data_IF_332018088493
#
_entry.id   IF_332018088493
#
_cell.length_a   1.000
_cell.length_b   1.000
_cell.length_c   1.000
_cell.angle_alpha   90.00
_cell.angle_beta   90.00
_cell.angle_gamma   90.00
#
_symmetry.space_group_name_H-M   'P 1'
#
loop_
_entity.id
_entity.type
_entity.pdbx_description
1 polymer ?
#
# COMPACT_ATOMS: atom_id res chain seq x y z
N UNK A 1 -21.34 22.88 -8.48
CA UNK A 1 -22.37 22.09 -9.66
C UNK A 1 -22.62 21.21 -8.64
N UNK A 2 -22.47 20.54 -8.09
CA UNK A 2 -22.97 19.25 -7.50
C UNK A 2 -23.61 19.51 -6.39
N UNK A 3 -23.73 20.67 -5.81
CA UNK A 3 -24.79 21.21 -4.66
C UNK A 3 -26.29 21.14 -5.33
N UNK A 4 -26.60 21.00 -6.75
CA UNK A 4 -28.06 21.37 -7.26
C UNK A 4 -28.60 20.08 -7.38
N UNK A 5 -28.31 19.11 -7.08
CA UNK A 5 -28.68 17.66 -7.37
C UNK A 5 -29.83 16.70 -6.31
N UNK A 6 -29.79 17.42 -5.27
CA UNK A 6 -30.30 16.53 -4.18
C UNK A 6 -31.76 17.09 -3.43
N UNK A 7 -32.26 18.19 -4.41
CA UNK A 7 -33.82 19.38 -3.37
C UNK A 7 -34.98 18.22 -3.78
N UNK A 8 -35.19 16.79 -4.25
CA UNK A 8 -36.33 16.49 -4.04
C UNK A 8 -36.14 14.70 -3.18
N UNK A 9 -37.09 14.67 -2.55
CA UNK A 9 -37.20 13.39 -1.45
C UNK A 9 -37.50 12.20 -2.11
N UNK A 10 -37.93 12.03 -3.62
CA UNK A 10 -37.67 11.13 -4.42
C UNK A 10 -36.70 10.74 -4.69
N UNK A 11 -35.71 11.75 -5.29
CA UNK A 11 -34.40 10.92 -5.64
C UNK A 11 -33.37 10.56 -4.82
N UNK A 12 -33.46 11.07 -3.14
CA UNK A 12 -33.32 10.52 -2.04
C UNK A 12 -33.01 9.29 -1.76
N UNK A 13 -34.65 8.69 -1.83
CA UNK A 13 -35.44 7.87 -1.23
C UNK A 13 -34.48 6.46 -2.51
N UNK A 14 -34.77 7.07 -3.96
CA UNK A 14 -34.30 6.22 -5.16
C UNK A 14 -32.51 5.73 -4.66
N UNK A 15 -31.74 6.74 -3.91
CA UNK A 15 -30.25 6.56 -3.73
C UNK A 15 -30.78 5.71 -2.45
N UNK A 16 -30.90 5.86 -1.69
CA UNK A 16 -31.16 5.33 0.04
C UNK A 16 -31.66 3.44 -0.60
N UNK A 17 -32.46 3.07 -1.24
CA UNK A 17 -32.83 1.71 -1.95
C UNK A 17 -31.90 1.50 -2.67
N UNK A 18 -30.75 2.05 -3.45
CA UNK A 18 -29.95 1.89 -4.23
C UNK A 18 -28.87 1.10 -3.43
N UNK A 19 -28.51 1.82 -2.68
CA UNK A 19 -27.62 2.06 -1.28
C UNK A 19 -27.41 0.62 -0.68
N UNK A 20 -29.09 -0.04 -0.14
CA UNK A 20 -29.23 -0.87 0.91
C UNK A 20 -29.51 -2.19 -0.31
N UNK A 21 -29.90 -2.34 -1.72
CA UNK A 21 -29.60 -3.45 -2.68
C UNK A 21 -28.16 -3.32 -2.39
N UNK A 22 -27.31 -2.50 -2.85
CA UNK A 22 -25.68 -2.78 -3.18
C UNK A 22 -25.35 -3.20 -2.00
N UNK A 23 -25.54 -2.60 -0.73
CA UNK A 23 -25.19 -3.42 0.91
C UNK A 23 -25.68 -5.14 0.62
N UNK A 24 -26.62 -4.98 0.51
CA UNK A 24 -27.26 -6.65 0.28
C UNK A 24 -26.58 -7.55 -0.47
N UNK A 25 -25.94 -7.32 -2.20
CA UNK A 25 -25.30 -7.80 -2.59
C UNK A 25 -24.20 -8.09 -2.11
N UNK A 26 -23.53 -7.04 -2.14
CA UNK A 26 -22.57 -7.24 -1.05
C UNK A 26 -22.14 -7.94 -0.06
N UNK A 27 -23.03 -8.21 0.83
CA UNK A 27 -23.39 -9.23 2.03
C UNK A 27 -23.31 -10.43 1.52
N UNK A 28 -23.45 -11.04 0.60
CA UNK A 28 -23.65 -12.24 -0.30
C UNK A 28 -22.44 -12.70 -1.25
N UNK A 29 -21.40 -11.59 -1.19
CA UNK A 29 -19.83 -11.67 -1.23
C UNK A 29 -18.88 -10.95 -0.64
N UNK A 30 -18.87 -11.70 0.42
CA UNK A 30 -17.74 -11.67 1.18
C UNK A 30 -16.62 -12.25 0.86
N UNK A 31 -16.20 -11.48 -0.24
CA UNK A 31 -14.62 -12.55 -1.07
C UNK A 31 -13.98 -12.18 0.44
N UNK A 32 -13.47 -13.35 0.65
CA UNK A 32 -12.66 -13.49 1.77
C UNK A 32 -11.18 -12.66 1.18
N UNK A 33 -10.50 -12.09 2.05
CA UNK A 33 -9.74 -11.61 2.06
C UNK A 33 -8.41 -12.39 1.32
N UNK A 34 -7.69 -12.66 -0.07
CA UNK A 34 -6.98 -13.00 -0.34
C UNK A 34 -5.47 -13.70 0.92
N UNK A 35 -5.79 -15.23 1.29
CA UNK A 35 -4.71 -15.74 1.81
C UNK A 35 -3.41 -15.39 1.09
N UNK A 36 -2.47 -15.87 1.90
CA UNK A 36 -1.12 -15.63 1.81
C UNK A 36 -0.45 -16.08 0.04
N UNK A 37 -0.72 -17.43 -0.27
CA UNK A 37 -0.59 -17.85 -1.30
C UNK A 37 -1.38 -17.37 -2.33
N UNK A 38 -1.95 -16.64 -2.38
CA UNK A 38 -3.10 -15.87 -2.94
C UNK A 38 -2.54 -14.53 -3.77
N UNK A 39 -2.10 -13.82 -2.70
CA UNK A 39 -1.18 -13.03 -2.52
C UNK A 39 0.20 -13.18 -3.20
N UNK A 40 0.77 -13.94 -3.01
CA UNK A 40 2.11 -15.03 -4.10
C UNK A 40 1.98 -14.64 -5.51
N UNK A 41 0.83 -15.25 -5.23
CA UNK A 41 0.37 -15.56 -7.21
C UNK A 41 -0.01 -13.77 -7.93
N UNK A 42 -0.51 -13.68 -6.66
CA UNK A 42 -0.88 -12.37 -7.35
C UNK A 42 0.31 -11.37 -8.10
N UNK A 43 1.13 -10.89 -6.86
CA UNK A 43 2.78 -10.55 -6.82
C UNK A 43 3.04 -11.15 -7.92
N UNK A 44 3.45 -12.28 -8.22
CA UNK A 44 4.48 -13.23 -8.83
C UNK A 44 3.60 -12.59 -10.84
N UNK A 45 2.75 -12.31 -10.86
CA UNK A 45 1.70 -12.23 -12.05
C UNK A 45 1.92 -10.48 -12.42
N UNK A 46 1.73 -9.78 -11.47
CA UNK A 46 2.67 -8.40 -11.56
C UNK A 46 3.70 -8.40 -11.88
N UNK A 47 4.61 -8.84 -11.18
CA UNK A 47 6.22 -8.88 -11.19
C UNK A 47 6.79 -9.92 -12.26
N UNK A 48 6.09 -10.42 -13.42
CA UNK A 48 6.29 -10.99 -14.24
C UNK A 48 6.02 -9.77 -15.64
N UNK A 49 5.43 -8.79 -15.24
CA UNK A 49 5.25 -7.42 -16.71
C UNK A 49 7.35 -6.75 -16.14
N UNK A 50 7.76 -7.00 -15.01
CA UNK A 50 9.08 -6.18 -14.63
C UNK A 50 9.96 -7.34 -15.12
N UNK A 51 9.97 -7.90 -15.91
CA UNK A 51 10.91 -9.37 -16.02
C UNK A 51 11.09 -10.45 -14.80
N UNK A 52 9.78 -10.41 -13.95
CA UNK A 52 9.88 -11.68 -12.92
C UNK A 52 10.44 -11.61 -12.28
N UNK A 53 10.44 -12.14 -10.67
CA UNK A 53 10.75 -12.40 -9.55
C UNK A 53 10.74 -13.42 -8.62
N UNK A 54 11.45 -14.09 -8.14
CA UNK A 54 11.23 -15.26 -7.47
C UNK A 54 10.96 -14.21 -5.92
N UNK A 55 9.47 -14.36 -5.16
CA UNK A 55 9.81 -13.86 -4.01
C UNK A 55 9.61 -14.41 -3.06
N UNK A 56 9.36 -16.19 -2.71
CA UNK A 56 9.08 -16.98 -2.01
C UNK A 56 9.80 -16.78 -0.76
N UNK A 57 10.76 -16.64 -0.52
CA UNK A 57 11.95 -16.56 0.54
C UNK A 57 11.72 -15.04 1.04
N UNK A 58 11.17 -14.49 0.18
CA UNK A 58 11.06 -12.72 1.02
C UNK A 58 9.64 -12.54 1.69
N UNK A 59 8.32 -12.98 0.89
CA UNK A 59 6.92 -13.07 0.95
C UNK A 59 6.67 -12.63 2.59
N UNK A 60 7.42 -14.26 3.08
CA UNK A 60 6.91 -14.38 4.36
C UNK A 60 7.46 -13.00 5.50
N UNK A 61 8.27 -12.70 5.56
CA UNK A 61 9.11 -11.58 6.26
C UNK A 61 8.52 -10.50 6.14
N UNK A 62 8.21 -10.16 4.80
CA UNK A 62 7.98 -8.64 4.34
C UNK A 62 6.47 -8.90 5.28
N UNK A 63 5.41 -9.71 4.58
CA UNK A 63 3.81 -10.05 5.37
C UNK A 63 3.83 -9.66 6.45
N UNK A 64 4.91 -10.18 7.57
CA UNK A 64 4.90 -10.13 8.88
C UNK A 64 5.10 -9.13 9.22
N UNK A 65 6.44 -8.11 8.74
CA UNK A 65 6.03 -7.07 8.94
C UNK A 65 5.15 -5.77 8.91
N UNK A 66 4.39 -5.74 7.36
CA UNK A 66 3.50 -5.41 6.98
C UNK A 66 2.24 -5.69 8.42
N UNK A 67 1.75 -6.93 8.35
CA UNK A 67 0.78 -6.98 9.67
C UNK A 67 1.21 -6.58 11.02
N UNK A 68 2.71 -6.52 11.74
CA UNK A 68 3.03 -5.83 12.38
C UNK A 68 2.71 -4.51 12.44
N UNK A 69 3.25 -3.82 11.08
CA UNK A 69 2.94 -1.99 10.96
C UNK A 69 1.15 -1.74 10.99
N UNK A 70 0.72 -2.96 10.37
CA UNK A 70 -0.72 -2.37 10.36
C UNK A 70 -1.79 -2.97 11.44
N UNK A 71 -1.15 -3.66 12.90
CA UNK A 71 -1.81 -3.89 14.03
C UNK A 71 -1.52 -2.32 14.61
N UNK A 72 -0.68 -1.10 14.37
CA UNK A 72 0.11 -0.41 15.25
C UNK A 72 -1.19 0.64 14.65
N UNK A 73 -1.57 0.97 13.74
CA UNK A 73 -2.90 1.36 12.53
C UNK A 73 -3.86 2.10 13.59
N UNK A 74 -4.41 3.10 14.06
CA UNK A 74 -5.56 3.09 14.60
C UNK A 74 -6.84 3.61 13.10
N UNK A 75 -6.34 3.67 11.93
CA UNK A 75 -7.32 4.10 10.69
C UNK A 75 -8.52 2.89 10.72
N UNK A 76 -9.11 2.83 10.80
CA UNK A 76 -10.30 2.03 10.70
C UNK A 76 -10.42 1.09 9.23
N UNK A 77 -9.35 1.52 8.60
CA UNK A 77 -9.62 0.62 7.10
C UNK A 77 -8.23 -0.08 6.89
N UNK A 78 -7.32 -0.03 8.00
CA UNK A 78 -6.56 -0.81 8.59
C UNK A 78 -7.16 -2.26 9.12
N UNK A 79 -7.65 -3.42 8.73
CA UNK A 79 -8.07 -4.66 9.69
C UNK A 79 -6.48 -5.40 9.72
N UNK A 80 -6.98 -5.78 11.65
CA UNK A 80 -5.79 -6.61 12.07
C UNK A 80 -5.94 -8.29 12.13
N UNK A 81 -4.58 -8.17 11.47
CA UNK A 81 -4.55 -9.81 10.55
C UNK A 81 -4.39 -9.89 9.37
N UNK A 82 -4.86 -8.98 8.80
CA UNK A 82 -5.44 -9.22 7.31
C UNK A 82 -4.51 -8.31 6.50
N UNK A 83 -4.38 -8.03 5.22
CA UNK A 83 -3.71 -7.59 4.08
C UNK A 83 -4.37 -7.33 2.78
N UNK A 84 -5.03 -6.82 2.35
CA UNK A 84 -6.16 -6.29 1.36
C UNK A 84 -5.17 -5.68 0.08
N UNK A 85 -4.94 -6.43 -0.85
CA UNK A 85 -3.97 -6.17 -2.21
C UNK A 85 -4.75 -5.03 -2.58
N UNK A 86 -6.15 -5.12 -2.77
CA UNK A 86 -7.19 -3.31 -3.36
C UNK A 86 -6.94 -2.45 -2.66
N UNK A 87 -6.65 -2.48 -1.35
CA UNK A 87 -6.36 -1.22 -0.51
C UNK A 87 -5.28 -0.96 -0.97
N UNK A 88 -4.84 0.02 -1.63
CA UNK A 88 -3.59 0.84 -2.35
C UNK A 88 -2.56 1.23 -1.16
N UNK A 89 -3.17 1.61 -0.38
CA UNK A 89 -1.96 1.84 1.22
C UNK A 89 -1.53 0.94 1.84
N UNK A 90 -2.45 -0.51 2.16
CA UNK A 90 -1.52 -1.60 2.68
C UNK A 90 -0.97 -2.11 1.41
N UNK A 91 -1.17 -2.16 0.26
CA UNK A 91 -0.12 -3.09 -0.93
C UNK A 91 0.96 -2.62 -1.16
N UNK A 92 0.99 -0.70 -0.91
CA UNK A 92 2.17 -0.29 -1.35
C UNK A 92 3.07 -0.43 0.39
N UNK A 93 2.79 -0.29 1.19
CA UNK A 93 3.09 -1.15 2.40
C UNK A 93 3.67 -2.19 2.06
N UNK A 94 3.08 -3.08 1.96
CA UNK A 94 3.54 -4.31 1.84
C UNK A 94 4.87 -4.59 0.48
N UNK A 95 4.70 -3.91 -0.35
CA UNK A 95 6.03 -4.01 -1.40
C UNK A 95 6.98 -2.86 -1.01
N UNK A 96 6.84 -1.91 -0.26
CA UNK A 96 7.95 -1.42 0.40
C UNK A 96 8.88 -2.33 1.40
N UNK A 97 8.27 -3.39 2.18
CA UNK A 97 8.87 -4.42 3.18
C UNK A 97 9.44 -5.37 1.77
N UNK A 98 8.86 -5.74 1.16
CA UNK A 98 9.22 -6.88 0.22
C UNK A 98 10.76 -6.30 -0.16
N UNK A 99 10.52 -5.24 -1.22
CA UNK A 99 11.68 -4.98 -1.45
C UNK A 99 12.70 -4.68 -0.69
N UNK A 100 12.66 -4.44 0.77
CA UNK A 100 13.47 -4.09 1.60
C UNK A 100 13.81 -5.30 2.31
N UNK A 101 13.27 -6.38 2.30
CA UNK A 101 13.39 -7.55 2.64
C UNK A 101 14.36 -8.15 1.46
N UNK A 102 14.48 -8.11 0.72
CA UNK A 102 15.03 -8.75 -1.11
C UNK A 102 16.42 -8.15 -1.07
N UNK A 103 16.46 -6.77 -0.70
CA UNK A 103 17.57 -6.01 -0.69
C UNK A 103 18.54 -6.54 0.91
N UNK A 104 18.05 -6.60 1.48
CA UNK A 104 18.70 -6.84 3.02
C UNK A 104 19.44 -8.43 3.16
N UNK A 105 18.79 -9.19 2.03
CA UNK A 105 19.03 -10.61 1.62
C UNK A 105 19.94 -10.28 0.83
N UNK A 106 20.13 -9.61 0.45
CA UNK A 106 21.55 -9.55 -0.96
C UNK A 106 20.85 -9.14 -2.78
N UNK A 107 19.23 -9.70 -2.45
CA UNK A 107 19.09 -9.62 -3.88
C UNK A 107 18.46 -8.53 -4.63
N UNK A 108 19.25 -7.42 -4.60
CA UNK A 108 19.04 -6.58 -5.49
C UNK A 108 18.49 -6.38 -6.42
N UNK A 109 18.15 -7.52 -7.65
CA UNK A 109 17.47 -7.65 -8.72
C UNK A 109 16.11 -7.53 -8.39
N UNK A 110 15.53 -8.59 -7.48
CA UNK A 110 14.25 -8.70 -7.04
C UNK A 110 13.96 -6.99 -6.51
N UNK A 111 14.86 -6.69 -5.50
CA UNK A 111 14.65 -5.85 -5.01
C UNK A 111 14.08 -4.26 -5.89
N UNK A 112 14.78 -4.51 -6.75
CA UNK A 112 14.51 -3.00 -8.08
C UNK A 112 13.69 -3.14 -8.57
N UNK A 113 12.66 -4.85 -9.14
CA UNK A 113 11.94 -5.34 -9.82
C UNK A 113 10.43 -4.74 -9.04
N UNK A 114 10.35 -5.21 -7.52
CA UNK A 114 9.19 -4.69 -6.20
C UNK A 114 9.10 -3.11 -6.55
N UNK A 115 10.29 -2.48 -6.25
CA UNK A 115 10.61 -1.07 -6.22
C UNK A 115 9.83 -0.38 -7.43
N UNK A 116 10.10 -1.25 -9.24
CA UNK A 116 9.81 -0.33 -9.67
C UNK A 116 7.66 -0.74 -9.91
N UNK A 117 7.56 -2.00 -9.83
CA UNK A 117 6.63 -2.23 -9.53
C UNK A 117 5.01 -1.43 -8.75
N UNK A 118 6.25 -1.25 -6.99
CA UNK A 118 5.15 -0.33 -6.30
C UNK A 118 4.99 1.26 -6.87
N UNK A 119 6.24 1.55 -7.42
CA UNK A 119 6.28 3.13 -7.91
C UNK A 119 5.17 3.17 -9.46
N UNK A 120 5.25 2.34 -10.01
CA UNK A 120 4.22 2.64 -11.11
C UNK A 120 2.94 2.26 -11.10
N UNK A 121 2.48 1.42 -9.79
CA UNK A 121 0.85 1.34 -9.06
C UNK A 121 0.51 2.42 -8.33
N UNK A 122 1.57 2.82 -7.51
CA UNK A 122 0.96 3.77 -6.66
C UNK A 122 1.70 5.55 -6.52
N UNK A 123 2.51 5.60 -7.67
CA UNK A 123 2.97 6.78 -8.46
C UNK A 123 3.77 7.75 -6.84
N UNK A 124 4.25 7.16 -6.37
CA UNK A 124 5.47 7.14 -5.35
C UNK A 124 6.79 6.60 -5.68
N UNK A 125 7.79 7.25 -5.04
CA UNK A 125 8.96 6.52 -4.88
C UNK A 125 10.04 7.01 -3.54
N UNK A 126 9.87 6.01 -3.43
CA UNK A 126 10.61 4.96 -1.85
C UNK A 126 11.43 4.28 -2.45
N UNK A 127 12.50 4.78 -2.26
CA UNK A 127 13.82 3.24 -2.84
C UNK A 127 13.92 2.41 -1.31
N UNK A 128 14.59 1.57 -1.65
CA UNK A 128 14.21 0.54 -0.90
C UNK A 128 15.75 0.32 0.00
N UNK A 129 16.51 1.43 -0.33
CA UNK A 129 17.84 1.40 0.67
C UNK A 129 17.03 2.56 1.93
N UNK A 130 16.02 3.15 1.77
CA UNK A 130 16.12 4.00 2.29
C UNK A 130 15.20 3.60 3.74
N UNK A 131 15.81 3.92 4.92
CA UNK A 131 15.35 3.59 6.10
C UNK A 131 13.74 3.60 6.62
N UNK A 132 12.49 3.44 6.06
CA UNK A 132 11.59 3.36 7.17
C UNK A 132 11.67 2.35 8.50
N UNK A 133 10.93 3.66 9.60
CA UNK A 133 10.32 2.57 10.39
C UNK A 133 9.71 1.78 10.53
N UNK A 134 9.82 0.96 11.32
CA UNK A 134 8.85 -0.34 11.42
C UNK A 134 7.47 0.12 11.44
N UNK A 135 6.76 1.14 11.56
CA UNK A 135 5.56 1.64 11.97
C UNK A 135 5.55 3.24 10.76
N UNK A 136 5.16 2.60 10.07
CA UNK A 136 4.59 3.89 8.81
C UNK A 136 3.34 3.48 8.84
N UNK A 137 2.98 4.98 7.46
CA UNK A 137 1.50 5.01 7.27
C UNK A 137 1.65 5.69 6.02
N UNK A 138 0.42 5.23 4.99
CA UNK A 138 0.54 6.56 3.59
C UNK A 138 -1.11 6.55 3.73
N UNK A 139 -1.36 7.72 3.15
CA UNK A 139 -2.91 8.09 2.82
C UNK A 139 -2.37 8.54 1.27
N UNK A 140 -3.21 8.49 -0.04
CA UNK A 140 -2.95 8.63 -0.87
C UNK A 140 -1.51 9.47 -1.47
N UNK A 141 -0.56 8.43 -1.01
CA UNK A 141 1.38 8.90 -1.47
C UNK A 141 1.44 9.40 -2.48
N UNK A 142 0.86 9.74 -3.54
CA UNK A 142 0.70 10.24 -5.09
C UNK A 142 1.69 11.33 -5.13
N UNK A 143 2.59 11.20 -5.62
CA UNK A 143 3.60 12.57 -6.03
C UNK A 143 4.86 12.80 -4.67
N UNK A 144 4.66 11.42 -3.99
CA UNK A 144 5.50 11.60 -2.77
C UNK A 144 6.94 11.27 -3.22
N UNK A 145 8.10 11.59 -3.01
CA UNK A 145 9.00 11.47 -2.57
C UNK A 145 10.15 11.09 -1.57
N UNK A 146 10.25 10.09 -0.95
CA UNK A 146 11.45 9.88 0.47
C UNK A 146 12.51 9.63 -0.05
N UNK A 147 13.60 10.40 0.03
CA UNK A 147 15.38 10.23 0.28
C UNK A 147 15.69 9.97 1.68
N UNK A 148 17.53 9.59 1.29
CA UNK A 148 17.60 9.56 2.78
C UNK A 148 17.91 10.57 3.88
N UNK A 149 16.85 10.21 5.00
CA UNK A 149 16.93 11.12 6.14
C UNK A 149 16.76 10.14 7.62
N UNK A 150 16.76 10.70 8.78
CA UNK A 150 16.17 9.69 9.64
C UNK A 150 14.50 10.04 9.86
N UNK A 151 13.56 8.92 9.98
CA UNK A 151 12.32 9.21 9.92
C UNK A 151 12.07 8.08 11.55
N UNK A 152 11.04 9.34 11.88
CA UNK A 152 10.85 8.57 13.19
C UNK A 152 9.63 7.48 13.07
N UNK A 153 9.63 6.60 14.28
CA UNK A 153 8.37 5.67 14.31
C UNK A 153 7.09 6.27 14.39
N UNK A 154 6.02 5.20 13.47
CA UNK A 154 4.85 5.95 13.25
C UNK A 154 4.49 7.25 12.34
N UNK A 155 5.64 7.41 11.34
CA UNK A 155 5.73 8.41 10.10
C UNK A 155 4.14 8.15 9.30
N UNK A 156 3.93 9.19 9.08
CA UNK A 156 2.27 9.45 8.14
C UNK A 156 2.94 10.04 7.10
N UNK A 157 2.75 9.89 5.70
CA UNK A 157 3.01 10.37 4.63
C UNK A 157 1.30 10.63 3.85
N UNK A 158 1.33 11.87 3.42
CA UNK A 158 0.22 11.91 2.51
C UNK A 158 0.98 11.90 0.95
N UNK A 159 0.15 12.82 0.29
CA UNK A 159 0.20 12.86 -1.30
C UNK A 159 1.40 14.19 -1.05
N UNK A 160 2.33 14.39 -2.21
CA UNK A 160 2.65 15.44 -3.02
C UNK A 160 3.72 15.46 -1.78
N UNK A 161 4.13 14.97 -0.59
CA UNK A 161 5.52 15.03 0.37
C UNK A 161 6.86 14.78 -0.92
N UNK A 162 8.13 16.07 -0.34
CA UNK A 162 9.40 15.65 -0.87
C UNK A 162 9.95 15.82 0.53
N UNK A 163 10.85 14.76 0.42
CA UNK A 163 11.93 14.92 1.58
C UNK A 163 13.26 14.43 0.69
N UNK A 164 14.33 14.91 0.55
CA UNK A 164 15.45 14.88 -0.02
C UNK A 164 16.98 15.86 0.01
N UNK A 165 18.04 15.38 -0.15
CA UNK A 165 19.09 16.07 0.44
C UNK A 165 18.88 17.32 -0.49
N UNK A 166 19.90 18.24 -0.33
CA UNK A 166 20.33 19.68 -0.72
C UNK A 166 21.59 19.38 -1.26
N UNK A 167 22.48 19.13 -2.30
CA UNK A 167 23.76 19.38 -2.51
C UNK A 167 24.94 18.86 -1.48
N UNK A 168 24.14 17.46 -1.29
CA UNK A 168 24.59 16.06 -0.70
C UNK A 168 24.72 16.68 1.17
N UNK A 169 23.51 17.05 1.60
CA UNK A 169 23.15 17.37 2.99
C UNK A 169 21.63 16.31 2.66
N UNK A 170 21.64 16.03 3.75
CA UNK A 170 20.20 15.04 3.87
C UNK A 170 19.94 15.79 5.14
N UNK A 171 18.67 15.87 5.42
CA UNK A 171 17.80 15.73 6.47
C UNK A 171 18.26 14.83 7.45
N UNK A 172 18.58 15.30 8.74
CA UNK A 172 18.43 14.30 9.84
C UNK A 172 17.39 14.30 10.87
#
# INVERSE_FOLDING_TARGET
IAAYLFDNDQGMHAVRVRAEELTQKNEVQSKSLPKKNQIEDYLTNQLAFFGGADISDYLEAAYKRALYCFSRNTNKYFKKGTIDVHHTGQYAILLCYLARVAFEAGDRETADRVYALNKALHGFDIFYEVELPNVFFMEHPVGTVLGRAKYSDRLFLGKNVTVGGNKGCYPT
#
